data_IF_472622036102
#
_entry.id   IF_472622036102
#
_cell.length_a   1.000
_cell.length_b   1.000
_cell.length_c   1.000
_cell.angle_alpha   90.00
_cell.angle_beta   90.00
_cell.angle_gamma   90.00
#
_symmetry.space_group_name_H-M   'P 1'
#
loop_
_entity.id
_entity.type
_entity.pdbx_description
1 polymer ?
#
# COMPACT_ATOMS: atom_id res chain seq x y z
N UNK A 1 -3.44 -9.70 42.60
CA UNK A 1 -2.14 -9.60 41.81
C UNK A 1 -3.27 -9.27 40.12
N UNK A 2 -2.56 -8.65 39.85
CA UNK A 2 -2.80 -8.84 38.45
C UNK A 2 -2.14 -9.57 37.48
N UNK A 3 -2.72 -10.51 36.76
CA UNK A 3 -1.84 -11.27 36.07
C UNK A 3 -1.42 -10.86 34.97
N UNK A 4 0.28 -11.17 35.02
CA UNK A 4 1.07 -10.19 33.89
C UNK A 4 0.27 -11.26 32.26
N UNK A 5 -0.59 -10.07 31.62
CA UNK A 5 -0.74 -10.53 30.36
C UNK A 5 0.56 -10.55 29.61
N UNK A 6 0.63 -11.92 29.28
CA UNK A 6 1.58 -12.28 28.02
C UNK A 6 1.25 -11.31 27.03
N UNK A 7 1.78 -9.97 26.38
CA UNK A 7 1.86 -9.22 25.18
C UNK A 7 2.73 -10.00 24.18
N UNK A 8 1.83 -10.17 23.23
CA UNK A 8 2.64 -10.40 21.94
C UNK A 8 3.87 -9.67 21.59
N UNK A 9 5.23 -10.27 21.83
CA UNK A 9 6.39 -9.42 21.75
C UNK A 9 6.65 -9.18 19.75
N UNK A 10 6.87 -8.28 19.08
CA UNK A 10 6.42 -7.91 17.82
C UNK A 10 8.85 -7.79 17.52
N UNK A 11 8.85 -8.80 17.15
CA UNK A 11 10.27 -8.85 16.54
C UNK A 11 10.09 -7.65 15.54
N UNK A 12 11.37 -6.77 15.80
CA UNK A 12 11.52 -5.40 15.13
C UNK A 12 12.58 -6.10 14.45
N UNK A 13 13.12 -6.29 13.43
CA UNK A 13 13.98 -7.07 12.19
C UNK A 13 13.67 -5.64 11.20
N UNK A 14 14.95 -5.13 11.29
CA UNK A 14 15.11 -3.37 10.68
C UNK A 14 16.27 -4.51 9.53
N UNK A 15 15.74 -5.28 8.79
CA UNK A 15 16.73 -5.92 7.35
C UNK A 15 16.77 -4.94 6.09
N UNK A 16 17.90 -5.26 5.73
CA UNK A 16 18.19 -4.27 4.32
C UNK A 16 17.31 -4.36 3.23
N UNK A 17 16.36 -5.61 3.21
CA UNK A 17 15.36 -5.61 2.48
C UNK A 17 13.97 -4.29 2.34
N UNK A 18 13.75 -4.59 4.33
CA UNK A 18 12.91 -3.01 4.73
C UNK A 18 13.76 -2.03 4.35
N UNK A 19 14.75 -1.60 4.90
CA UNK A 19 15.05 -0.12 4.19
C UNK A 19 15.08 -0.07 2.64
N UNK A 20 15.31 -1.01 1.64
CA UNK A 20 15.22 -1.03 0.30
C UNK A 20 13.65 -0.99 -0.13
N UNK A 21 12.22 -1.42 0.41
CA UNK A 21 11.34 -1.61 0.48
C UNK A 21 10.51 -0.15 0.59
N UNK A 22 11.04 0.56 2.20
CA UNK A 22 10.68 1.86 2.51
C UNK A 22 11.19 3.11 1.42
N UNK A 23 12.75 2.72 1.07
CA UNK A 23 13.25 3.60 0.10
C UNK A 23 11.76 4.13 -1.17
N UNK A 24 11.83 2.68 -1.63
CA UNK A 24 11.07 3.05 -3.00
C UNK A 24 9.81 3.53 -2.46
N UNK A 25 9.09 2.77 -1.16
CA UNK A 25 8.17 3.48 -1.21
C UNK A 25 8.16 5.24 -1.45
N UNK A 26 8.72 5.79 -0.53
CA UNK A 26 8.98 6.55 -0.77
C UNK A 26 9.10 7.75 -1.78
N UNK A 27 10.41 7.30 -2.25
CA UNK A 27 10.86 7.83 -3.70
C UNK A 27 9.79 7.69 -5.08
N UNK A 28 8.99 6.68 -5.19
CA UNK A 28 7.75 6.67 -5.80
C UNK A 28 6.67 7.38 -5.34
N UNK A 29 6.59 7.86 -4.43
CA UNK A 29 5.35 8.86 -3.59
C UNK A 29 4.37 7.69 -3.51
N UNK A 30 4.56 6.77 -3.10
CA UNK A 30 3.58 5.44 -2.93
C UNK A 30 3.32 5.01 -1.49
N UNK A 31 1.22 4.58 -1.43
CA UNK A 31 1.15 4.66 -0.25
C UNK A 31 0.68 3.08 0.01
N UNK A 32 1.22 2.87 1.57
CA UNK A 32 0.99 1.34 1.35
C UNK A 32 -0.16 1.00 2.49
N UNK A 33 -1.23 0.03 3.02
CA UNK A 33 -2.10 -0.12 3.96
C UNK A 33 -0.87 -0.38 5.09
N UNK A 34 -0.01 -0.82 5.05
CA UNK A 34 1.23 -1.43 6.23
C UNK A 34 1.50 -0.03 6.61
N UNK A 35 1.68 0.87 6.27
CA UNK A 35 2.19 2.52 6.71
C UNK A 35 0.90 2.59 7.17
N UNK A 36 0.32 3.14 6.29
CA UNK A 36 -1.33 3.96 7.13
C UNK A 36 -2.07 3.39 8.21
N UNK A 37 -1.93 2.00 8.07
CA UNK A 37 -2.14 1.18 9.22
C UNK A 37 -2.15 1.10 10.54
N UNK A 38 -0.71 1.73 10.47
CA UNK A 38 0.19 1.39 11.45
C UNK A 38 0.69 -0.13 12.13
N UNK A 39 0.85 -1.22 10.53
CA UNK A 39 0.69 -2.71 11.16
C UNK A 39 1.76 -3.15 11.61
N UNK A 40 1.81 -3.94 12.46
CA UNK A 40 2.63 -4.22 13.54
C UNK A 40 3.67 -5.29 12.79
N UNK A 41 3.15 -5.89 11.73
CA UNK A 41 3.85 -6.78 11.05
C UNK A 41 5.25 -6.06 9.70
N UNK A 42 4.71 -5.43 9.42
CA UNK A 42 5.23 -4.29 8.38
C UNK A 42 7.17 -4.73 8.42
N UNK A 43 7.44 -4.65 9.38
CA UNK A 43 9.14 -5.32 9.26
C UNK A 43 9.29 -6.25 8.69
N UNK A 44 8.47 -7.43 9.04
CA UNK A 44 8.58 -9.00 8.71
C UNK A 44 8.02 -8.87 6.68
N UNK A 45 7.00 -8.37 6.94
CA UNK A 45 6.30 -8.52 5.07
C UNK A 45 7.56 -7.75 4.37
N UNK A 46 7.94 -6.92 4.76
CA UNK A 46 8.80 -6.04 3.78
C UNK A 46 10.17 -6.46 3.89
N UNK A 47 10.80 -7.22 4.80
CA UNK A 47 11.89 -7.68 4.62
C UNK A 47 11.72 -8.96 4.12
N UNK A 48 10.67 -9.65 3.81
CA UNK A 48 10.68 -10.58 2.75
C UNK A 48 10.00 -10.04 1.59
N UNK A 49 9.76 -8.78 0.76
CA UNK A 49 9.45 -8.39 -0.29
C UNK A 49 8.02 -8.38 -0.55
N UNK A 50 7.47 -8.86 0.76
CA UNK A 50 5.87 -8.32 0.33
C UNK A 50 4.75 -7.30 0.83
N UNK A 51 4.62 -6.95 0.18
CA UNK A 51 3.90 -4.91 0.40
C UNK A 51 2.56 -5.34 0.40
N UNK A 52 1.33 -4.27 0.49
CA UNK A 52 -0.11 -4.15 0.42
C UNK A 52 0.45 -2.90 -0.48
N UNK A 53 0.09 -2.28 -1.53
CA UNK A 53 -0.51 -0.93 -2.40
C UNK A 53 -1.51 -0.90 -2.24
N UNK A 54 -1.95 0.97 -1.73
CA UNK A 54 -3.09 1.20 -1.71
C UNK A 54 -2.85 2.53 -2.74
N UNK A 55 -3.82 2.43 -3.83
CA UNK A 55 -4.11 3.41 -5.16
C UNK A 55 -5.18 4.30 -4.71
N UNK A 56 -5.36 5.14 -5.88
CA UNK A 56 -6.20 6.49 -5.35
C UNK A 56 -6.03 7.35 -4.47
N UNK A 57 -4.43 7.37 -3.84
CA UNK A 57 -4.47 8.42 -3.17
C UNK A 57 -4.49 7.78 -1.41
N UNK A 58 -4.01 8.66 -0.48
CA UNK A 58 -4.44 8.33 0.77
C UNK A 58 -5.40 8.77 1.77
N UNK A 59 -6.40 9.75 1.17
CA UNK A 59 -7.80 10.04 1.58
C UNK A 59 -8.65 9.13 1.54
N UNK A 60 -9.45 8.27 2.27
CA UNK A 60 -11.06 7.51 1.87
C UNK A 60 -12.13 8.73 2.20
N UNK A 61 -13.18 8.71 1.01
CA UNK A 61 -13.97 9.41 1.37
C UNK A 61 -15.28 9.11 2.15
N UNK A 62 -14.95 7.72 2.79
CA UNK A 62 -15.88 7.10 3.88
C UNK A 62 -14.85 7.01 5.13
N UNK A 63 -15.70 6.54 6.29
CA UNK A 63 -14.92 6.50 7.77
C UNK A 63 -15.61 5.21 8.80
N UNK A 64 -14.99 4.03 7.85
CA UNK A 64 -15.32 2.64 8.45
C UNK A 64 -14.56 2.84 9.76
N UNK A 65 -15.36 2.48 11.06
CA UNK A 65 -14.79 2.09 12.06
C UNK A 65 -13.95 1.30 12.63
N UNK A 66 -13.10 1.14 11.99
CA UNK A 66 -11.73 -0.49 12.01
C UNK A 66 -10.66 0.00 11.48
N UNK A 67 -11.17 1.55 10.32
CA UNK A 67 -9.99 1.18 9.51
C UNK A 67 -9.66 2.60 10.19
N UNK A 68 -7.78 2.37 9.95
CA UNK A 68 -7.00 3.37 9.94
C UNK A 68 -6.58 4.33 9.22
N UNK A 69 -6.71 4.44 8.24
CA UNK A 69 -6.33 5.48 7.04
C UNK A 69 -7.98 6.72 7.25
N UNK A 70 -7.09 7.63 6.59
CA UNK A 70 -7.69 8.93 6.76
C UNK A 70 -8.87 9.34 6.01
N UNK A 71 -9.55 9.74 6.65
CA UNK A 71 -10.93 9.74 6.15
C UNK A 71 -10.72 11.48 5.55
N UNK A 72 -11.56 12.15 4.36
CA UNK A 72 -11.68 12.96 4.56
C UNK A 72 -11.88 13.83 2.87
N UNK A 73 -12.07 14.60 2.39
CA UNK A 73 -12.23 15.04 0.99
C UNK A 73 -10.81 14.68 -0.12
N UNK A 74 -10.50 13.67 -1.22
CA UNK A 74 -9.61 13.92 -1.80
C UNK A 74 -9.59 15.24 -2.68
N UNK A 75 -8.98 16.06 -2.86
CA UNK A 75 -8.74 17.19 -3.88
C UNK A 75 -8.03 17.07 -5.03
N UNK A 76 -7.46 15.81 -5.28
CA UNK A 76 -6.77 15.49 -6.50
C UNK A 76 -6.64 13.73 -6.74
N UNK A 77 -6.32 13.47 -8.17
CA UNK A 77 -6.16 11.86 -8.61
C UNK A 77 -5.11 12.32 -9.37
N UNK A 78 -3.80 11.09 -8.97
CA UNK A 78 -2.68 11.27 -10.21
C UNK A 78 -2.89 10.31 -11.20
N UNK A 79 -3.08 10.72 -12.27
CA UNK A 79 -3.10 9.92 -13.62
C UNK A 79 -1.76 9.35 -13.41
N UNK A 80 -0.73 9.70 -12.91
CA UNK A 80 0.84 8.70 -13.06
C UNK A 80 0.85 7.87 -12.28
N UNK A 81 -0.08 7.63 -11.09
CA UNK A 81 -0.15 6.37 -10.03
C UNK A 81 0.01 4.90 -10.44
N UNK A 82 -0.71 4.49 -11.67
CA UNK A 82 -0.66 3.55 -12.21
C UNK A 82 0.86 2.83 -12.39
N UNK A 83 1.55 3.77 -13.13
CA UNK A 83 2.40 3.52 -13.92
C UNK A 83 3.82 3.96 -12.79
N UNK A 84 3.43 4.55 -11.74
CA UNK A 84 4.77 4.56 -10.69
C UNK A 84 4.44 3.45 -9.67
N UNK A 85 3.27 2.91 -9.53
CA UNK A 85 3.00 1.77 -8.76
C UNK A 85 3.32 0.46 -9.47
N UNK A 86 3.20 0.73 -11.06
CA UNK A 86 4.25 -0.76 -11.52
C UNK A 86 5.79 -0.92 -11.66
N UNK A 87 6.02 0.43 -11.30
CA UNK A 87 7.50 0.60 -12.15
C UNK A 87 8.12 -0.09 -10.48
N UNK A 88 7.80 1.09 -9.07
CA UNK A 88 7.83 -0.22 -7.89
C UNK A 88 7.87 -1.30 -7.64
N UNK A 89 6.74 -1.86 -7.74
CA UNK A 89 6.53 -3.58 -8.22
C UNK A 89 7.64 -4.10 -8.92
N UNK A 90 8.15 -3.50 -9.82
CA UNK A 90 9.61 -3.71 -10.65
C UNK A 90 10.91 -3.86 -9.85
N UNK A 91 10.56 -2.15 -9.29
CA UNK A 91 11.99 -2.25 -8.34
C UNK A 91 12.09 -3.42 -7.31
N UNK A 92 11.36 -3.23 -6.82
CA UNK A 92 10.81 -4.38 -5.60
C UNK A 92 11.36 -5.87 -5.74
N UNK A 93 11.24 -6.19 -7.31
CA UNK A 93 10.93 -7.54 -7.54
C UNK A 93 10.26 -8.04 -6.83
N UNK A 94 9.27 -7.53 -6.68
CA UNK A 94 7.93 -8.66 -5.83
C UNK A 94 7.73 -10.06 -7.14
N UNK A 95 7.42 -10.81 -6.86
CA UNK A 95 6.80 -11.86 -6.83
C UNK A 95 5.18 -12.06 -6.91
N UNK A 96 4.50 -11.22 -5.85
CA UNK A 96 3.47 -11.18 -5.57
C UNK A 96 2.88 -10.27 -4.67
N UNK A 97 2.55 -9.29 -5.01
CA UNK A 97 1.35 -7.97 -5.08
C UNK A 97 0.41 -7.96 -4.42
N UNK A 98 0.38 -7.08 -3.25
CA UNK A 98 -1.60 -6.95 -2.84
C UNK A 98 -1.68 -5.91 -3.40
N UNK A 99 -2.78 -4.95 -3.98
CA UNK A 99 -3.41 -3.85 -4.64
C UNK A 99 -4.57 -3.70 -3.36
N UNK A 100 -4.88 -2.64 -3.23
CA UNK A 100 -6.15 -2.12 -2.61
C UNK A 100 -6.54 -0.60 -2.70
N UNK A 101 -7.28 -0.16 -2.30
CA UNK A 101 -7.32 1.44 -2.74
C UNK A 101 -8.11 1.98 -1.71
N UNK A 102 -8.25 3.48 -1.54
CA UNK A 102 -9.41 3.93 -0.52
C UNK A 102 -10.43 4.27 -1.71
N UNK A 103 -12.04 4.01 -0.64
CA UNK A 103 -13.13 4.41 -1.42
C UNK A 103 -12.93 6.16 -2.27
N UNK A 104 -13.36 6.31 -3.21
CA UNK A 104 -13.11 7.63 -4.09
C UNK A 104 -14.59 7.87 -4.50
N UNK A 105 -15.76 8.13 -3.81
CA UNK A 105 -17.35 8.75 -3.94
C UNK A 105 -17.34 9.78 -4.73
N UNK A 106 -16.11 10.82 -5.08
CA UNK A 106 -16.13 11.97 -5.29
C UNK A 106 -15.34 11.43 -6.89
N UNK A 107 -15.08 10.60 -7.39
CA UNK A 107 -14.57 10.45 -8.91
C UNK A 107 -16.04 10.09 -9.36
N UNK A 108 -16.70 10.82 -10.03
CA UNK A 108 -18.30 10.13 -10.30
C UNK A 108 -17.96 9.72 -12.19
N UNK A 109 -18.75 8.44 -12.03
CA UNK A 109 -18.33 7.83 -13.37
C UNK A 109 -18.33 6.35 -13.20
N UNK A 110 -16.99 6.69 -13.03
CA UNK A 110 -16.47 5.20 -12.71
C UNK A 110 -15.78 4.58 -10.93
N UNK A 111 -16.04 5.29 -10.31
CA UNK A 111 -15.12 5.49 -8.62
C UNK A 111 -13.53 5.08 -8.67
N UNK A 112 -13.09 5.41 -9.98
CA UNK A 112 -11.50 4.70 -10.09
C UNK A 112 -11.39 3.46 -10.19
N UNK A 113 -12.11 3.09 -11.03
CA UNK A 113 -12.25 1.55 -11.82
C UNK A 113 -11.01 1.04 -12.96
N UNK A 114 -11.03 2.39 -13.89
CA UNK A 114 -10.25 2.85 -14.64
C UNK A 114 -8.55 2.46 -14.44
N UNK A 115 -8.36 3.40 -13.59
CA UNK A 115 -6.81 3.53 -12.59
C UNK A 115 -6.82 1.91 -12.36
N UNK A 116 -7.52 1.55 -11.58
CA UNK A 116 -7.85 0.00 -11.10
C UNK A 116 -7.30 -1.05 -12.12
N UNK A 117 -7.97 -1.01 -13.12
CA UNK A 117 -7.45 -1.82 -14.63
C UNK A 117 -6.30 -1.00 -15.12
N UNK A 118 -5.86 -0.10 -14.91
CA UNK A 118 -4.79 0.69 -15.80
C UNK A 118 -3.19 0.19 -15.12
N UNK A 119 -3.53 0.31 -13.32
CA UNK A 119 -2.34 -0.58 -12.45
C UNK A 119 -2.28 -1.60 -12.62
N UNK A 120 -3.46 -2.51 -12.80
CA UNK A 120 -2.82 -4.15 -12.95
C UNK A 120 -2.19 -4.56 -14.45
N UNK A 121 -2.59 -3.45 -15.52
CA UNK A 121 -2.38 -3.50 -16.90
C UNK A 121 -1.18 -2.85 -16.46
N UNK A 122 -0.43 -1.98 -16.31
CA UNK A 122 0.99 -1.68 -16.24
C UNK A 122 1.61 -2.32 -14.89
N UNK A 123 1.30 -3.36 -14.09
CA UNK A 123 2.07 -4.50 -13.71
C UNK A 123 2.69 -5.70 -14.33
N UNK A 124 1.39 -5.82 -15.12
CA UNK A 124 1.47 -6.77 -15.73
C UNK A 124 2.33 -7.35 -17.13
N UNK A 125 2.66 -5.64 -18.28
CA UNK A 125 3.57 -5.26 -18.61
C UNK A 125 4.87 -5.01 -18.06
N UNK A 126 5.28 -4.63 -17.11
CA UNK A 126 5.99 -4.48 -16.30
C UNK A 126 7.02 -5.79 -15.67
N UNK A 127 6.21 -6.18 -15.10
CA UNK A 127 7.01 -7.56 -14.01
C UNK A 127 5.78 -8.95 -14.74
N UNK A 128 5.92 -9.53 -15.57
CA UNK A 128 4.95 -10.60 -16.10
C UNK A 128 5.34 -11.44 -15.50
N UNK A 129 5.79 -12.01 -13.98
CA UNK A 129 5.79 -13.18 -13.18
C UNK A 129 5.23 -13.01 -12.24
N UNK A 130 4.42 -11.52 -11.72
CA UNK A 130 3.97 -11.01 -10.47
C UNK A 130 2.35 -11.30 -10.97
#
# INVERSE_FOLDING_TARGET
>A
MLQKQNKPKIKLQIGENYKFVKDIVRDQNLNTVCAEANCPNIYECWNRGTATLMILGDICTRACGFCAVKTGKPTWDDPLEPMRTALAVKKMQLKHVVITSVDRDDLKGDYGASIWAQTINEIHKKVSDC
#
